data_IF_996462150141
#
_entry.id   IF_996462150141
#
_cell.length_a   1.000
_cell.length_b   1.000
_cell.length_c   1.000
_cell.angle_alpha   90.00
_cell.angle_beta   90.00
_cell.angle_gamma   90.00
#
_symmetry.space_group_name_H-M   'P 1'
#
loop_
_entity.id
_entity.type
_entity.pdbx_description
1 polymer ?
#
# COMPACT_ATOMS: atom_id res chain seq x y z
N UNK A 1 -17.15 26.50 -15.42
CA UNK A 1 -18.34 25.71 -15.38
C UNK A 1 -17.67 24.09 -15.54
N UNK A 2 -17.88 23.16 -14.43
CA UNK A 2 -18.04 22.35 -14.84
C UNK A 2 -18.50 21.27 -16.22
N UNK A 3 -17.90 20.30 -16.88
CA UNK A 3 -18.78 19.88 -17.89
C UNK A 3 -20.26 19.15 -17.46
N UNK A 4 -21.37 18.88 -18.44
CA UNK A 4 -22.47 18.12 -18.02
C UNK A 4 -22.50 16.53 -17.08
N UNK A 5 -22.69 16.52 -16.04
CA UNK A 5 -22.53 15.22 -15.19
C UNK A 5 -23.38 14.27 -15.74
N UNK A 6 -22.98 13.16 -16.34
CA UNK A 6 -23.30 12.24 -16.94
C UNK A 6 -23.55 11.34 -16.60
N UNK A 7 -23.82 10.67 -14.91
CA UNK A 7 -24.52 9.77 -14.04
C UNK A 7 -25.82 10.32 -13.23
N UNK A 8 -26.75 9.17 -12.92
CA UNK A 8 -27.55 8.83 -12.67
C UNK A 8 -27.36 9.10 -11.07
N UNK A 9 -28.71 9.95 -10.15
CA UNK A 9 -28.69 9.50 -8.74
C UNK A 9 -28.56 8.20 -7.91
N UNK A 10 -28.59 7.03 -8.63
CA UNK A 10 -28.67 5.70 -7.74
C UNK A 10 -27.05 5.19 -8.74
N UNK A 11 -26.12 5.77 -9.62
CA UNK A 11 -24.86 5.70 -9.87
C UNK A 11 -23.57 5.97 -8.32
N UNK A 12 -23.40 5.01 -8.00
CA UNK A 12 -22.42 4.91 -7.09
C UNK A 12 -21.05 5.34 -7.92
N UNK A 13 -20.80 6.89 -8.26
CA UNK A 13 -19.38 7.75 -8.45
C UNK A 13 -18.57 7.30 -7.66
N UNK A 14 -17.62 6.33 -7.76
CA UNK A 14 -15.97 6.59 -7.69
C UNK A 14 -15.04 7.57 -8.72
N UNK A 15 -15.13 8.63 -7.62
CA UNK A 15 -14.03 9.46 -8.52
C UNK A 15 -13.21 9.22 -8.15
N UNK A 16 -12.22 8.43 -9.71
CA UNK A 16 -10.76 8.05 -10.08
C UNK A 16 -9.88 9.59 -9.92
N UNK A 17 -9.04 9.66 -9.39
CA UNK A 17 -8.17 10.89 -8.87
C UNK A 17 -7.37 10.88 -10.32
N UNK A 18 -7.54 11.93 -11.08
CA UNK A 18 -6.92 11.74 -12.84
C UNK A 18 -5.41 11.66 -12.37
N UNK A 19 -5.23 11.98 -10.91
CA UNK A 19 -3.63 10.97 -11.63
C UNK A 19 -3.33 9.71 -11.85
N UNK A 20 -4.30 8.67 -11.44
CA UNK A 20 -4.64 7.68 -12.21
C UNK A 20 -4.60 7.33 -13.04
N UNK A 21 -4.73 7.98 -14.01
CA UNK A 21 -5.11 8.29 -15.18
C UNK A 21 -3.81 7.55 -15.97
N UNK A 22 -3.87 5.98 -16.93
CA UNK A 22 -2.92 5.78 -17.42
C UNK A 22 -2.45 6.50 -18.61
N UNK A 23 -1.31 6.61 -18.82
CA UNK A 23 -0.02 7.49 -19.24
C UNK A 23 0.94 6.75 -20.07
N UNK A 24 1.51 7.28 -21.69
CA UNK A 24 2.05 6.58 -22.05
C UNK A 24 3.32 5.58 -21.45
N UNK A 25 3.61 6.72 -20.64
CA UNK A 25 5.06 6.61 -19.53
C UNK A 25 5.27 5.59 -18.95
N UNK A 26 4.05 5.03 -18.31
CA UNK A 26 3.76 4.52 -17.17
C UNK A 26 4.29 3.10 -17.53
N UNK A 27 4.20 2.82 -19.32
CA UNK A 27 4.23 1.27 -19.94
C UNK A 27 5.92 1.55 -20.20
N UNK A 28 6.52 2.90 -20.02
CA UNK A 28 7.69 2.42 -20.44
C UNK A 28 8.57 2.01 -18.90
N UNK A 29 9.76 0.99 -19.46
CA UNK A 29 10.82 0.20 -18.37
C UNK A 29 11.89 1.34 -18.46
N UNK A 30 12.38 1.31 -19.35
CA UNK A 30 13.44 2.69 -19.65
C UNK A 30 13.30 3.61 -19.17
N UNK A 31 14.71 4.45 -19.17
CA UNK A 31 14.26 6.52 -19.34
C UNK A 31 13.96 6.73 -17.51
N UNK A 32 14.51 5.63 -16.91
CA UNK A 32 13.93 5.68 -15.39
C UNK A 32 15.31 6.20 -14.87
N UNK A 33 15.83 7.70 -14.55
CA UNK A 33 16.99 7.75 -13.92
C UNK A 33 17.07 8.12 -12.26
N UNK A 34 16.15 8.22 -11.80
CA UNK A 34 15.83 8.10 -10.56
C UNK A 34 15.80 6.79 -10.19
N UNK A 35 16.35 6.05 -9.39
CA UNK A 35 16.32 5.38 -8.86
C UNK A 35 15.32 4.85 -7.77
N UNK A 36 15.31 5.54 -6.48
CA UNK A 36 13.99 5.73 -5.75
C UNK A 36 13.18 6.98 -5.17
N UNK A 37 11.81 6.88 -5.39
CA UNK A 37 11.20 7.93 -4.95
C UNK A 37 10.22 7.78 -3.93
N UNK A 38 10.27 9.03 -3.07
CA UNK A 38 9.16 8.97 -2.28
C UNK A 38 8.82 10.50 -2.04
N UNK A 39 7.47 10.88 -1.86
CA UNK A 39 7.36 12.34 -1.49
C UNK A 39 5.92 12.27 -0.58
N UNK A 40 6.10 13.19 0.38
CA UNK A 40 5.07 13.38 1.49
C UNK A 40 5.66 13.47 3.20
N UNK A 41 4.14 13.00 3.75
CA UNK A 41 4.32 14.02 5.22
C UNK A 41 5.32 13.06 5.73
N UNK A 42 6.73 13.37 6.94
CA UNK A 42 6.70 12.42 8.09
C UNK A 42 6.09 12.17 9.36
N UNK A 43 4.96 11.33 8.63
CA UNK A 43 3.67 11.36 10.12
C UNK A 43 3.68 9.78 10.45
N UNK A 44 5.29 8.90 10.44
CA UNK A 44 5.26 7.96 10.90
C UNK A 44 6.86 7.71 11.02
N UNK A 45 7.14 6.92 11.81
CA UNK A 45 8.94 6.43 12.37
C UNK A 45 9.04 5.91 10.63
N UNK A 46 8.84 4.86 10.01
CA UNK A 46 9.10 4.70 9.16
C UNK A 46 9.33 5.90 7.41
N UNK A 47 8.70 6.55 7.42
CA UNK A 47 8.64 8.01 6.66
C UNK A 47 10.07 8.88 7.18
N UNK A 48 9.84 9.08 8.36
CA UNK A 48 10.69 9.68 9.29
C UNK A 48 12.22 9.34 9.20
N UNK A 49 12.42 7.94 8.87
CA UNK A 49 13.61 7.04 8.73
C UNK A 49 13.75 7.36 7.47
N UNK A 50 12.75 7.10 6.51
CA UNK A 50 13.51 7.28 5.37
C UNK A 50 14.04 8.04 4.09
N UNK A 51 13.28 9.47 5.31
CA UNK A 51 13.48 10.69 4.69
C UNK A 51 14.97 11.46 5.43
N UNK A 52 15.09 10.60 6.14
CA UNK A 52 16.69 10.90 6.98
C UNK A 52 17.40 9.91 6.58
N UNK A 53 17.12 8.81 5.95
CA UNK A 53 18.49 8.14 5.38
C UNK A 53 18.38 8.15 3.49
N UNK A 54 17.68 8.45 2.84
CA UNK A 54 17.93 8.70 1.69
C UNK A 54 17.29 10.37 0.86
N UNK A 55 16.88 11.39 1.64
CA UNK A 55 16.77 12.56 1.42
C UNK A 55 18.17 13.31 0.52
N UNK A 56 19.42 12.82 1.18
CA UNK A 56 20.96 13.00 0.69
C UNK A 56 21.23 12.06 -0.34
N UNK A 57 20.90 11.31 -0.67
CA UNK A 57 21.78 9.65 -1.14
C UNK A 57 21.13 9.81 -2.45
N UNK A 58 22.54 9.97 -3.13
CA UNK A 58 22.27 10.06 -4.75
C UNK A 58 21.69 8.83 -5.64
N UNK A 59 21.03 10.03 -6.52
CA UNK A 59 19.89 8.54 -7.40
C UNK A 59 18.39 8.67 -6.11
N UNK A 60 18.43 8.99 -5.64
CA UNK A 60 17.44 8.87 -4.60
C UNK A 60 16.21 10.50 -4.86
N UNK A 61 15.02 9.99 -5.10
CA UNK A 61 14.01 11.67 -5.20
C UNK A 61 13.24 11.62 -3.89
N UNK A 62 13.21 11.77 -2.36
CA UNK A 62 12.84 11.40 -1.36
C UNK A 62 12.81 13.01 -0.72
N UNK A 63 11.66 13.31 -0.17
CA UNK A 63 11.02 14.53 0.23
C UNK A 63 10.14 14.52 0.72
N UNK A 64 9.72 15.68 1.98
CA UNK A 64 8.43 16.10 2.00
C UNK A 64 7.46 16.88 1.49
N UNK A 65 8.02 17.32 0.39
CA UNK A 65 7.38 18.48 -0.57
C UNK A 65 6.21 17.34 -1.30
N UNK A 66 4.83 17.93 -1.00
CA UNK A 66 3.85 17.73 -2.12
C UNK A 66 3.77 18.48 -3.12
N UNK A 67 4.07 18.01 -3.84
CA UNK A 67 4.60 19.47 -5.09
C UNK A 67 2.54 19.96 -4.99
N UNK A 68 2.56 20.99 -5.68
CA UNK A 68 1.07 21.91 -5.35
C UNK A 68 0.78 21.71 -6.30
N UNK A 69 1.45 21.18 -7.29
CA UNK A 69 0.96 20.71 -8.67
C UNK A 69 1.02 19.20 -9.01
N UNK A 70 -0.09 18.35 -9.23
CA UNK A 70 -0.28 17.28 -9.63
C UNK A 70 0.64 16.80 -11.16
N UNK A 71 1.12 17.57 -11.77
CA UNK A 71 1.85 17.51 -13.02
C UNK A 71 3.43 17.08 -12.63
N UNK A 72 4.17 17.77 -11.58
CA UNK A 72 5.60 17.74 -10.85
C UNK A 72 5.44 15.83 -10.37
N UNK A 73 4.66 16.22 -9.59
CA UNK A 73 4.36 14.72 -8.77
C UNK A 73 4.53 13.71 -9.52
N UNK A 74 3.52 13.42 -10.95
CA UNK A 74 3.91 12.38 -11.97
C UNK A 74 4.44 12.44 -12.64
N UNK A 75 5.12 13.48 -12.95
CA UNK A 75 6.41 13.73 -13.47
C UNK A 75 7.58 13.00 -13.33
N UNK A 76 8.14 13.05 -11.66
CA UNK A 76 9.20 12.69 -10.38
C UNK A 76 8.91 10.94 -10.68
N UNK A 77 7.00 10.50 -10.03
CA UNK A 77 7.27 9.11 -10.31
C UNK A 77 7.07 8.66 -11.83
N UNK A 78 6.94 9.03 -12.84
CA UNK A 78 7.48 8.76 -14.49
C UNK A 78 9.36 7.98 -14.50
N UNK A 79 9.74 9.26 -13.74
CA UNK A 79 11.53 9.17 -13.52
C UNK A 79 11.93 8.04 -13.10
N UNK A 80 11.26 7.54 -11.92
CA UNK A 80 11.57 6.50 -10.73
C UNK A 80 11.50 5.40 -10.83
N UNK A 81 12.87 4.54 -11.05
CA UNK A 81 12.48 2.82 -11.05
C UNK A 81 11.35 2.05 -9.96
N UNK A 82 12.20 2.44 -8.52
CA UNK A 82 11.41 2.17 -7.58
C UNK A 82 10.82 3.57 -7.16
N UNK A 83 9.43 2.87 -6.01
CA UNK A 83 8.97 3.74 -4.91
C UNK A 83 8.48 3.40 -4.19
N UNK A 84 8.31 3.95 -2.96
CA UNK A 84 8.42 3.45 -1.62
C UNK A 84 6.89 3.70 -1.45
N UNK A 85 6.20 2.97 -0.87
CA UNK A 85 5.35 2.45 0.11
C UNK A 85 5.53 2.26 1.19
N UNK A 86 5.86 3.46 2.08
CA UNK A 86 6.17 3.36 3.40
C UNK A 86 4.59 3.65 4.75
N UNK A 87 4.77 2.52 5.80
CA UNK A 87 3.30 3.34 6.22
C UNK A 87 3.50 4.21 6.42
N UNK A 88 2.03 4.79 6.46
CA UNK A 88 1.56 6.41 7.37
C UNK A 88 0.90 5.77 8.51
N UNK A 89 0.64 7.18 9.39
CA UNK A 89 -0.42 7.36 10.31
C UNK A 89 -1.76 6.79 9.97
N UNK A 90 -1.93 6.70 8.90
CA UNK A 90 -3.97 6.15 8.47
C UNK A 90 -3.49 5.27 7.40
N UNK A 91 -4.44 4.99 6.69
CA UNK A 91 -5.18 3.75 5.79
C UNK A 91 -4.24 4.07 4.83
N UNK A 92 -3.42 5.14 4.33
CA UNK A 92 -3.38 5.74 3.18
C UNK A 92 -2.21 4.87 2.06
N UNK A 93 -2.10 3.47 2.68
CA UNK A 93 -0.43 3.04 1.95
C UNK A 93 -1.14 2.37 1.20
N UNK A 94 -2.29 1.53 1.13
CA UNK A 94 -3.15 1.20 -0.12
C UNK A 94 -3.27 1.85 -1.24
N UNK A 95 -3.42 3.13 -1.46
CA UNK A 95 -3.66 4.20 -1.63
C UNK A 95 -2.55 5.24 -2.54
N UNK A 96 -1.36 4.10 -2.02
CA UNK A 96 0.02 4.88 -2.43
C UNK A 96 0.77 3.51 -3.25
N UNK A 97 0.17 2.42 -2.68
CA UNK A 97 0.70 1.23 -3.78
C UNK A 97 0.00 1.26 -4.96
N UNK A 98 -1.20 2.23 -5.47
CA UNK A 98 -1.59 1.86 -6.65
C UNK A 98 -1.37 3.18 -7.52
N UNK A 99 -0.91 4.13 -6.77
CA UNK A 99 -0.65 5.85 -7.56
C UNK A 99 0.74 5.33 -7.81
N UNK A 100 2.01 4.80 -6.92
CA UNK A 100 2.89 3.73 -7.69
C UNK A 100 2.49 2.48 -9.00
N UNK A 101 1.85 2.15 -8.70
CA UNK A 101 1.61 0.62 -9.84
C UNK A 101 1.20 1.65 -10.70
N UNK A 102 0.01 2.82 -10.96
CA UNK A 102 -0.72 3.43 -12.08
C UNK A 102 0.45 4.26 -12.74
N UNK A 103 1.85 4.88 -12.26
CA UNK A 103 2.48 5.23 -12.85
C UNK A 103 3.96 4.62 -13.29
N UNK A 104 3.68 2.48 -13.53
CA UNK A 104 4.63 1.98 -13.78
C UNK A 104 5.87 1.72 -13.11
N UNK A 105 5.77 2.36 -11.60
CA UNK A 105 6.96 2.54 -10.89
C UNK A 105 6.96 1.19 -10.15
N UNK A 106 8.16 0.43 -9.89
CA UNK A 106 8.01 -0.44 -8.77
C UNK A 106 7.83 -0.47 -7.61
N UNK A 107 6.62 -0.95 -6.65
CA UNK A 107 6.47 -0.48 -5.52
C UNK A 107 7.68 -1.41 -4.94
N UNK A 108 7.87 -0.99 -3.75
CA UNK A 108 8.99 -1.02 -2.54
C UNK A 108 8.16 -0.37 -1.06
N UNK A 109 7.35 -1.92 -0.72
CA UNK A 109 6.70 -1.60 0.20
C UNK A 109 7.53 -2.15 1.18
N UNK A 110 7.53 -0.99 2.30
CA UNK A 110 7.94 -0.99 3.72
C UNK A 110 7.37 -0.76 4.98
N UNK A 111 7.03 -2.16 5.52
CA UNK A 111 5.97 -2.12 6.46
C UNK A 111 6.22 -3.66 7.17
N UNK A 112 5.97 -3.89 8.48
CA UNK A 112 6.30 -4.97 9.63
C UNK A 112 4.51 -6.11 9.06
N UNK A 113 3.52 -5.19 8.99
CA UNK A 113 2.46 -5.90 9.01
C UNK A 113 1.43 -5.29 7.92
N UNK A 114 1.55 -4.91 6.35
CA UNK A 114 1.47 -4.83 5.21
C UNK A 114 0.62 -5.61 4.87
N UNK A 115 -0.91 -5.30 4.28
CA UNK A 115 -1.93 -6.63 3.94
C UNK A 115 -2.18 -6.55 2.46
N UNK A 116 -1.42 -6.94 1.60
CA UNK A 116 -1.71 -6.62 -0.17
C UNK A 116 -3.45 -6.58 -0.37
N UNK A 117 -3.68 -5.80 -0.95
CA UNK A 117 -4.97 -5.84 -1.44
C UNK A 117 -5.35 -6.88 -2.53
N UNK A 118 -6.05 -8.25 -2.48
CA UNK A 118 -6.67 -9.42 -3.01
C UNK A 118 -5.33 -10.46 -3.39
N UNK A 119 -4.82 -10.19 -2.10
CA UNK A 119 -3.45 -11.19 -1.86
C UNK A 119 -3.96 -12.85 -1.92
N UNK A 120 -4.85 -13.28 -1.84
CA UNK A 120 -5.27 -14.47 -2.18
C UNK A 120 -5.15 -14.67 -3.40
N UNK A 121 -5.37 -13.76 -4.46
CA UNK A 121 -5.38 -13.83 -5.93
C UNK A 121 -4.05 -13.52 -7.11
N UNK A 122 -3.27 -12.43 -5.95
CA UNK A 122 -2.56 -11.81 -6.97
C UNK A 122 -0.97 -12.41 -6.16
N UNK A 123 -0.16 -12.84 -7.28
CA UNK A 123 0.83 -13.25 -6.46
C UNK A 123 1.46 -11.70 -6.46
N UNK A 124 1.15 -10.74 -5.37
CA UNK A 124 2.27 -9.80 -4.65
C UNK A 124 3.81 -9.87 -4.86
N UNK A 125 4.27 -10.96 -4.59
CA UNK A 125 5.61 -11.36 -4.66
C UNK A 125 6.82 -10.82 -5.81
N UNK A 126 5.90 -11.35 -6.31
CA UNK A 126 6.25 -11.24 -8.51
C UNK A 126 6.15 -9.36 -9.01
N UNK A 127 5.60 -9.25 -8.09
CA UNK A 127 5.03 -7.67 -8.85
C UNK A 127 5.36 -6.60 -7.76
N UNK A 128 5.89 -6.53 -6.47
CA UNK A 128 6.36 -5.65 -5.26
C UNK A 128 7.17 -6.01 -4.57
N UNK A 129 8.34 -5.09 -4.53
CA UNK A 129 9.52 -5.81 -3.62
C UNK A 129 9.03 -5.43 -1.94
N UNK A 130 8.76 -6.48 -1.01
CA UNK A 130 8.49 -6.24 0.49
C UNK A 130 9.90 -6.18 1.37
N UNK A 131 10.10 -5.34 2.24
CA UNK A 131 11.11 -4.74 3.24
C UNK A 131 10.05 -4.93 4.83
N UNK A 132 10.95 -5.34 5.58
CA UNK A 132 10.90 -4.75 7.12
C UNK A 132 11.26 -3.67 7.46
N UNK A 133 10.93 -3.04 8.59
CA UNK A 133 10.98 -1.54 8.62
C UNK A 133 12.74 -1.93 9.24
N UNK A 134 12.97 -2.44 9.75
CA UNK A 134 14.31 -2.78 9.85
C UNK A 134 14.95 -2.63 9.23
N UNK A 135 14.94 -3.37 7.98
CA UNK A 135 15.94 -2.83 6.14
C UNK A 135 15.88 -1.19 5.86
N UNK A 136 15.22 -0.66 6.69
CA UNK A 136 15.35 1.31 6.08
C UNK A 136 16.99 1.41 5.97
N UNK A 137 17.81 0.86 6.90
CA UNK A 137 18.92 1.86 7.11
C UNK A 137 19.94 0.94 5.35
N UNK A 138 19.49 -0.14 5.06
CA UNK A 138 20.18 -0.26 4.15
C UNK A 138 19.60 -0.94 2.48
N UNK A 139 18.55 0.21 2.62
CA UNK A 139 17.59 0.34 1.32
C UNK A 139 18.22 0.72 0.13
N UNK A 140 19.43 2.00 0.47
CA UNK A 140 19.62 2.27 -1.34
C UNK A 140 20.69 0.83 -1.57
N UNK A 141 21.55 0.34 -0.36
CA UNK A 141 22.00 -0.83 -0.63
C UNK A 141 21.53 -1.70 -1.75
N UNK A 142 20.30 -2.68 -0.95
CA UNK A 142 18.99 -3.21 -1.37
C UNK A 142 18.70 -3.18 -2.63
N UNK A 143 18.43 -1.76 -3.33
CA UNK A 143 17.79 -1.53 -4.43
C UNK A 143 18.94 -1.28 -5.34
N UNK A 144 20.41 -0.97 -5.08
CA UNK A 144 21.31 -1.06 -5.83
C UNK A 144 21.69 -2.24 -6.66
N UNK A 145 22.03 -3.34 -5.26
CA UNK A 145 22.89 -4.64 -5.11
C UNK A 145 22.14 -5.59 -5.51
N UNK A 146 20.99 -5.90 -4.78
CA UNK A 146 20.19 -7.38 -4.27
C UNK A 146 19.45 -7.36 -5.17
N UNK A 147 19.00 -6.56 -5.87
CA UNK A 147 17.05 -6.42 -6.96
C UNK A 147 18.30 -5.97 -8.29
N UNK A 148 18.42 -7.43 -8.95
CA UNK A 148 18.58 -7.12 -10.76
C UNK A 148 18.17 -6.67 -11.51
N UNK A 149 18.64 -6.18 -12.76
CA UNK A 149 17.26 -5.67 -13.50
C UNK A 149 16.31 -6.39 -14.14
N UNK A 150 16.65 -7.67 -14.25
CA UNK A 150 15.74 -9.08 -14.50
C UNK A 150 14.73 -8.73 -13.68
N UNK A 151 15.05 -8.84 -12.32
CA UNK A 151 14.13 -8.60 -10.97
C UNK A 151 13.01 -7.62 -11.12
N UNK A 152 13.67 -6.47 -11.38
CA UNK A 152 12.90 -5.38 -11.91
C UNK A 152 12.24 -5.31 -13.30
N UNK A 153 12.30 -5.51 -14.20
CA UNK A 153 11.79 -6.53 -15.69
C UNK A 153 10.60 -7.08 -15.06
N UNK A 154 10.91 -7.99 -14.10
CA UNK A 154 9.95 -9.17 -13.85
C UNK A 154 8.38 -8.29 -13.02
N UNK A 155 9.05 -7.25 -11.80
CA UNK A 155 8.23 -6.88 -11.33
C UNK A 155 7.21 -5.73 -12.34
N UNK A 156 7.98 -4.93 -13.17
CA UNK A 156 7.14 -3.88 -14.07
C UNK A 156 6.39 -4.73 -14.82
N UNK A 157 6.62 -5.45 -15.66
CA UNK A 157 6.02 -6.05 -16.68
C UNK A 157 4.66 -6.93 -15.74
N UNK A 158 4.84 -7.13 -14.73
CA UNK A 158 3.03 -7.44 -14.00
C UNK A 158 2.33 -6.63 -13.57
N UNK A 159 2.68 -5.39 -13.97
CA UNK A 159 2.12 -4.24 -12.82
C UNK A 159 1.94 -3.25 -14.26
N UNK A 160 3.00 -2.90 -14.83
CA UNK A 160 2.48 -1.81 -16.50
C UNK A 160 2.01 -2.24 -17.46
N UNK A 161 2.32 -3.92 -17.80
CA UNK A 161 2.21 -4.32 -19.29
C UNK A 161 1.13 -5.02 -19.51
N UNK A 162 0.01 -5.52 -18.76
CA UNK A 162 -1.21 -6.14 -19.14
C UNK A 162 -1.01 -7.31 -19.41
N UNK A 163 -0.41 -7.93 -20.32
CA UNK A 163 -0.53 -8.88 -21.77
C UNK A 163 0.67 -9.51 -22.39
N UNK A 164 0.77 -10.52 -22.95
CA UNK A 164 2.21 -10.77 -23.86
C UNK A 164 2.13 -9.77 -24.69
N UNK A 165 3.75 -9.96 -24.97
CA UNK A 165 4.12 -9.70 -26.10
C UNK A 165 3.04 -9.40 -27.87
N UNK A 166 2.99 -8.06 -28.17
CA UNK A 166 2.66 -7.77 -29.52
C UNK A 166 1.22 -7.62 -29.27
N UNK A 167 0.03 -7.51 -28.04
CA UNK A 167 -1.02 -6.78 -27.80
C UNK A 167 -1.49 -5.72 -27.31
N UNK A 168 0.20 -5.10 -27.23
CA UNK A 168 0.27 -3.38 -26.92
C UNK A 168 1.04 -2.60 -26.85
N UNK A 169 2.41 -3.06 -26.55
CA UNK A 169 3.85 -2.31 -25.86
C UNK A 169 4.77 -2.09 -27.12
N UNK A 170 5.78 -0.86 -26.29
CA UNK A 170 6.81 -0.37 -27.62
C UNK A 170 7.59 -1.82 -26.96
N UNK A 171 8.65 -1.25 -28.68
CA UNK A 171 9.01 -2.64 -29.33
C UNK A 171 10.49 -2.13 -29.07
N UNK A 172 11.01 -1.54 -28.57
CA UNK A 172 12.30 -1.55 -28.07
C UNK A 172 12.33 -1.84 -26.52
N UNK A 173 11.21 -1.45 -25.92
CA UNK A 173 11.58 -2.37 -24.25
C UNK A 173 11.13 -4.10 -24.43
N UNK A 174 10.61 -4.26 -25.32
CA UNK A 174 10.12 -5.72 -25.52
C UNK A 174 11.72 -6.46 -25.97
N UNK A 175 12.35 -6.07 -27.17
CA UNK A 175 13.48 -6.12 -27.62
C UNK A 175 15.20 -6.22 -26.09
N UNK A 176 14.92 -4.97 -25.77
CA UNK A 176 15.40 -4.74 -24.22
C UNK A 176 15.52 -6.19 -23.67
N UNK A 177 14.54 -6.00 -23.13
CA UNK A 177 14.17 -7.66 -22.07
C UNK A 177 14.83 -8.71 -22.39
N UNK A 178 14.49 -8.96 -23.79
CA UNK A 178 14.88 -10.08 -24.50
C UNK A 178 16.54 -10.12 -24.48
N UNK A 179 16.83 -9.26 -24.59
CA UNK A 179 18.60 -9.08 -24.51
C UNK A 179 18.98 -9.57 -23.49
N UNK A 180 18.04 -9.09 -21.83
CA UNK A 180 18.77 -9.13 -20.75
C UNK A 180 18.44 -10.42 -20.58
N UNK A 181 17.36 -10.92 -20.64
CA UNK A 181 16.92 -12.51 -20.92
C UNK A 181 18.56 -13.65 -21.31
N UNK A 182 18.51 -13.04 -22.52
CA UNK A 182 19.42 -14.12 -23.43
C UNK A 182 20.77 -13.68 -22.59
N UNK A 183 21.57 -12.74 -22.02
CA UNK A 183 22.70 -12.42 -21.17
C UNK A 183 22.63 -13.51 -19.86
N UNK A 184 20.93 -13.94 -19.51
CA UNK A 184 21.25 -14.75 -18.30
C UNK A 184 20.92 -16.01 -19.09
N UNK A 185 21.14 -16.21 -20.11
CA UNK A 185 20.75 -17.96 -20.33
C UNK A 185 19.31 -18.43 -20.23
N UNK A 186 18.59 -17.80 -20.22
CA UNK A 186 16.98 -17.49 -19.94
C UNK A 186 16.43 -18.00 -21.39
N UNK A 187 15.63 -18.59 -21.29
CA UNK A 187 14.25 -18.70 -22.38
C UNK A 187 13.13 -17.35 -22.70
N UNK A 188 13.22 -17.44 -23.67
CA UNK A 188 11.66 -16.31 -23.85
C UNK A 188 10.48 -16.68 -23.28
N UNK A 189 10.49 -18.05 -23.29
CA UNK A 189 8.83 -18.21 -22.48
C UNK A 189 9.14 -17.93 -20.97
N UNK A 190 10.11 -18.20 -20.54
CA UNK A 190 10.45 -17.69 -18.68
C UNK A 190 9.76 -16.38 -18.41
N UNK A 191 10.33 -15.50 -19.72
CA UNK A 191 10.07 -14.06 -19.69
C UNK A 191 8.50 -14.01 -19.46
N UNK A 192 7.94 -14.19 -19.99
CA UNK A 192 6.13 -14.80 -20.15
C UNK A 192 5.38 -15.56 -19.25
N UNK A 193 6.26 -16.14 -18.72
CA UNK A 193 5.25 -17.47 -17.82
C UNK A 193 5.03 -17.07 -16.31
N UNK A 194 5.17 -15.72 -15.95
CA UNK A 194 4.86 -14.96 -14.86
C UNK A 194 3.35 -15.12 -15.15
N UNK A 195 2.68 -15.81 -14.11
CA UNK A 195 0.94 -15.33 -14.07
C UNK A 195 0.71 -13.87 -13.81
N UNK A 196 0.57 -13.29 -14.82
CA UNK A 196 0.79 -11.79 -14.78
C UNK A 196 -0.70 -10.89 -14.24
N UNK A 197 -0.54 -10.97 -13.33
CA UNK A 197 -1.82 -10.08 -12.77
C UNK A 197 -2.80 -9.55 -13.50
N UNK A 198 -1.71 -8.58 -14.49
CA UNK A 198 -2.05 -7.73 -15.52
C UNK A 198 -2.77 -8.51 -16.71
N UNK A 199 -3.23 -9.80 -16.76
CA UNK A 199 -4.18 -10.66 -17.80
C UNK A 199 -5.24 -11.17 -17.22
N UNK A 200 -5.18 -10.97 -15.46
CA UNK A 200 -6.54 -11.09 -14.83
C UNK A 200 -7.12 -9.87 -14.29
N UNK A 201 -6.23 -8.56 -14.61
CA UNK A 201 -7.16 -7.60 -14.32
C UNK A 201 -6.38 -6.46 -15.60
N UNK A 202 -7.59 -5.75 -16.26
CA UNK A 202 -6.84 -5.28 -16.78
C UNK A 202 -6.94 -3.57 -15.42
N UNK A 203 -5.91 -2.86 -15.23
CA UNK A 203 -5.27 -2.14 -13.91
C UNK A 203 -6.49 -0.95 -14.72
N UNK A 204 -6.68 -0.35 -15.70
CA UNK A 204 -7.03 0.87 -16.27
C UNK A 204 -8.15 0.79 -16.53
N UNK A 205 -9.33 -0.56 -16.06
CA UNK A 205 -10.75 -0.82 -16.26
C UNK A 205 -11.66 -0.77 -14.65
N UNK A 206 -12.14 -0.17 -14.87
CA UNK A 206 -13.43 -0.12 -13.51
C UNK A 206 -13.29 -0.96 -12.48
N UNK A 207 -14.05 -2.00 -13.35
CA UNK A 207 -13.91 -3.00 -12.58
C UNK A 207 -12.80 -3.71 -11.39
N UNK A 208 -11.70 -3.83 -11.57
CA UNK A 208 -10.63 -3.90 -10.96
C UNK A 208 -10.74 -2.86 -9.78
N UNK A 209 -10.93 -1.66 -10.33
CA UNK A 209 -10.86 -0.63 -8.54
C UNK A 209 -12.00 -0.99 -8.34
N UNK A 210 -13.26 -1.32 -8.34
CA UNK A 210 -14.24 -1.63 -8.08
C UNK A 210 -14.18 -2.66 -6.66
N UNK A 211 -13.82 -4.16 -7.12
CA UNK A 211 -13.18 -5.25 -6.19
C UNK A 211 -12.34 -4.23 -5.36
N UNK A 212 -11.09 -4.20 -6.14
CA UNK A 212 -10.14 -3.72 -4.81
C UNK A 212 -10.34 -2.84 -3.71
N UNK A 213 -11.20 -1.58 -3.77
CA UNK A 213 -11.87 -0.73 -2.84
C UNK A 213 -12.76 -1.88 -2.16
N UNK A 214 -13.70 -2.95 -2.70
CA UNK A 214 -14.28 -3.69 -1.99
C UNK A 214 -13.40 -4.30 -0.72
N UNK A 215 -11.77 -4.92 -1.54
CA UNK A 215 -11.36 -5.82 -0.33
C UNK A 215 -10.66 -5.49 0.02
N UNK A 216 -10.36 -3.53 0.05
CA UNK A 216 -9.39 -2.56 1.43
C UNK A 216 -10.63 -2.69 2.27
N UNK A 217 -11.63 -2.05 2.00
CA UNK A 217 -13.08 -1.93 3.03
C UNK A 217 -12.97 -3.21 3.76
N UNK A 218 -13.38 -4.30 3.38
CA UNK A 218 -13.28 -5.81 3.96
C UNK A 218 -12.08 -5.80 5.32
N UNK A 219 -10.69 -5.62 4.58
CA UNK A 219 -9.38 -5.56 5.54
C UNK A 219 -9.92 -4.83 6.63
N UNK A 220 -10.37 -3.81 5.95
CA UNK A 220 -10.38 -2.63 7.13
C UNK A 220 -11.33 -2.43 8.25
N UNK A 221 -12.26 -3.07 8.20
CA UNK A 221 -13.27 -3.13 8.87
C UNK A 221 -12.77 -4.50 9.91
N UNK A 222 -12.17 -5.48 9.28
CA UNK A 222 -11.71 -6.54 10.02
C UNK A 222 -10.39 -6.85 10.96
N UNK A 223 -9.48 -5.77 10.61
CA UNK A 223 -8.45 -4.88 11.59
C UNK A 223 -9.39 -3.94 12.97
N UNK A 224 -10.17 -3.85 12.42
CA UNK A 224 -10.30 -2.54 13.40
C UNK A 224 -11.59 -3.32 14.35
N UNK A 225 -12.43 -4.61 13.39
CA UNK A 225 -12.89 -4.94 14.20
C UNK A 225 -12.01 -6.17 15.61
N UNK A 226 -10.77 -6.67 14.81
CA UNK A 226 -9.59 -7.36 15.74
C UNK A 226 -9.50 -6.09 16.91
N UNK A 227 -9.00 -5.19 16.63
CA UNK A 227 -8.29 -4.10 17.42
C UNK A 227 -9.32 -3.94 18.39
N UNK A 228 -11.00 -3.85 18.54
CA UNK A 228 -11.80 -3.53 18.93
C UNK A 228 -11.96 -4.42 20.21
N UNK A 229 -11.81 -5.84 19.70
CA UNK A 229 -11.62 -7.32 20.26
C UNK A 229 -10.39 -6.81 21.49
N UNK A 230 -9.20 -7.32 20.81
CA UNK A 230 -7.91 -6.83 21.49
C UNK A 230 -8.28 -5.71 22.72
N UNK A 231 -8.58 -4.54 22.27
CA UNK A 231 -9.08 -3.81 23.08
C UNK A 231 -9.81 -3.92 24.42
N UNK A 232 -10.81 -4.79 23.99
CA UNK A 232 -11.86 -5.01 24.56
C UNK A 232 -11.96 -6.25 25.77
N UNK A 233 -10.93 -7.02 25.16
CA UNK A 233 -10.26 -8.07 25.87
C UNK A 233 -9.25 -7.51 26.89
N UNK A 234 -8.27 -6.45 26.81
CA UNK A 234 -7.22 -6.23 27.85
C UNK A 234 -8.15 -5.48 28.51
N UNK A 235 -9.37 -4.79 28.22
CA UNK A 235 -9.75 -3.89 29.11
C UNK A 235 -10.80 -5.17 30.12
N UNK A 236 -11.03 -6.40 29.29
CA UNK A 236 -11.71 -7.32 30.57
C UNK A 236 -10.66 -7.88 31.32
N UNK A 237 -9.44 -8.16 30.84
CA UNK A 237 -8.19 -8.52 31.42
C UNK A 237 -7.81 -7.45 32.83
N UNK A 238 -7.80 -6.55 32.61
CA UNK A 238 -7.53 -5.53 33.54
C UNK A 238 -8.69 -4.99 34.73
N UNK A 239 -9.88 -5.06 34.06
CA UNK A 239 -11.02 -5.71 35.33
C UNK A 239 -11.13 -7.39 35.97
N UNK A 240 -10.24 -7.83 35.58
CA UNK A 240 -10.26 -9.35 36.18
C UNK A 240 -9.11 -9.99 37.42
N UNK A 241 -8.68 -8.50 37.37
CA UNK A 241 -7.52 -8.52 38.20
C UNK A 241 -8.33 -8.39 39.86
N UNK A 242 -7.26 -9.72 40.96
CA UNK A 242 -7.80 -9.49 42.14
C UNK A 242 -8.10 -8.03 42.82
N UNK A 243 -7.39 -6.95 42.54
CA UNK A 243 -7.79 -5.77 43.26
C UNK A 243 -9.07 -5.05 42.32
N UNK A 244 -9.18 -5.56 41.25
CA UNK A 244 -10.67 -4.82 40.52
C UNK A 244 -11.94 -5.60 41.26
N UNK A 245 -11.83 -6.67 40.99
CA UNK A 245 -12.60 -7.61 42.08
C UNK A 245 -13.39 -7.44 43.25
N UNK A 246 -12.20 -7.20 44.21
CA UNK A 246 -12.34 -6.54 45.48
C UNK A 246 -12.80 -5.61 45.85
N UNK A 247 -12.60 -4.41 44.53
CA UNK A 247 -13.37 -2.90 44.51
C UNK A 247 -14.66 -2.81 43.95
N UNK A 248 -15.38 -4.41 42.95
CA UNK A 248 -16.04 -4.44 42.63
C UNK A 248 -17.53 -4.81 43.69
N UNK A 249 -16.81 -5.96 44.80
CA UNK A 249 -17.31 -6.45 45.70
C UNK A 249 -17.59 -5.34 46.78
N UNK A 250 -16.66 -4.53 46.76
CA UNK A 250 -16.70 -3.34 47.75
C UNK A 250 -17.73 -2.59 47.68
N UNK A 251 -18.08 -2.14 46.28
CA UNK A 251 -18.87 -0.84 45.66
C UNK A 251 -20.73 -1.75 45.92
N UNK A 252 -20.73 -2.97 45.39
CA UNK A 252 -21.50 -3.98 45.78
C UNK A 252 -22.25 -3.72 47.33
N UNK A 253 -21.46 -3.83 47.88
CA UNK A 253 -21.21 -4.09 49.25
C UNK A 253 -22.11 -3.04 50.07
N UNK A 254 -21.57 -1.80 49.43
CA UNK A 254 -21.68 -0.20 49.94
C UNK A 254 -23.29 0.06 49.19
N UNK A 255 -23.83 -0.33 48.13
CA UNK A 255 -24.91 0.57 47.49
C UNK A 255 -25.82 -1.13 48.43
N UNK A 256 -26.03 -1.69 48.66
CA UNK A 256 -26.48 -2.72 49.70
C UNK A 256 -26.40 -2.25 51.38
N UNK A 257 -25.59 -2.06 51.50
CA UNK A 257 -25.47 -0.92 52.83
C UNK A 257 -26.10 0.46 52.74
N UNK A 258 -26.46 0.81 51.96
CA UNK A 258 -26.69 2.42 51.60
C UNK A 258 -28.57 1.91 51.45
N UNK A 259 -29.04 0.53 50.73
CA UNK A 259 -30.12 -0.05 50.96
C UNK A 259 -30.77 -0.20 52.09
N UNK A 260 -30.22 -0.88 52.93
CA UNK A 260 -30.45 -1.33 54.13
C UNK A 260 -30.96 0.25 54.79
N UNK A 261 -29.84 0.89 54.63
CA UNK A 261 -29.87 1.87 55.74
C UNK A 261 -31.42 2.65 55.12
N UNK A 262 -31.94 3.01 54.28
CA UNK A 262 -32.97 3.39 53.67
C UNK A 262 -33.89 2.76 54.23
N UNK A 263 -33.94 1.25 54.04
CA UNK A 263 -35.53 0.38 54.65
C UNK A 263 -35.42 0.72 56.14
N UNK A 264 -34.47 0.57 56.47
CA UNK A 264 -34.27 1.35 58.05
C UNK A 264 -34.94 2.77 58.59
N UNK A 265 -35.12 3.40 57.65
CA UNK A 265 -35.80 4.72 58.40
C UNK A 265 -36.86 4.59 57.89
N UNK A 266 -38.08 3.63 57.73
CA UNK A 266 -39.32 3.66 57.06
C UNK A 266 -39.62 2.36 58.35
N UNK A 267 -39.75 1.88 59.33
CA UNK A 267 -40.51 1.48 60.46
C UNK A 267 -40.73 1.88 61.47
N UNK A 268 -42.27 2.46 61.64
CA UNK A 268 -42.80 3.41 62.62
C UNK A 268 -42.63 2.14 64.12
#
# INVERSE_FOLDING_TARGET
MFPARSFYEQDTVISIPSRFSPHPRSRRFGGRPVLGFFAGSPNSCARTRVLAALSAEPGFDVSTSFAKDDGDYRERMWRARFCFVLRGSSHTNNVRLYDVMAHGCVPVVVSDDFQAPLDRLLPWREMAVFLPTSSIPRLAEILRHEITEADRWRYFQNIALGSPPGAKGFPADVEMAKSMVAAKGLDEETLWSGLSASKVFEWHDSHFWMLFFADVASKLRDRMQKACQEKHSAVLASLSGPSSKAAFRWLLDLSRRREQRRGARHEP
#
